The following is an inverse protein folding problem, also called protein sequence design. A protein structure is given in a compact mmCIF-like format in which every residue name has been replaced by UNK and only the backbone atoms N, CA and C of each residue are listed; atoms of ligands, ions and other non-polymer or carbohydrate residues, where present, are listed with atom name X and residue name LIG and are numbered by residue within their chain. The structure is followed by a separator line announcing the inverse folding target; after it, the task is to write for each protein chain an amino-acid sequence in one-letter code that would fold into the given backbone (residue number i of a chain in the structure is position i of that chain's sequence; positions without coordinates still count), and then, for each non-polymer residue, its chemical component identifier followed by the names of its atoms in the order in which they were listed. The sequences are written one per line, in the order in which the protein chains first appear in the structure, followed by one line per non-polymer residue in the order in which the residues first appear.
data_IF_731612428671
#
_entry.id   IF_731612428671
#
_cell.length_a   1.000
_cell.length_b   1.000
_cell.length_c   1.000
_cell.angle_alpha   90.00
_cell.angle_beta   90.00
_cell.angle_gamma   90.00
#
_symmetry.space_group_name_H-M   'P 1'
#
loop_
_entity.id
_entity.type
_entity.pdbx_description
1 polymer ?
#
# COMPACT_ATOMS: atom_id res chain seq x y z
N UNK A 1 8.34 -14.34 -23.25
CA UNK A 1 8.93 -13.44 -22.69
C UNK A 1 10.01 -14.10 -21.53
N UNK A 2 10.67 -13.34 -21.10
CA UNK A 2 12.21 -13.47 -20.64
C UNK A 2 12.27 -13.51 -18.95
N UNK A 3 12.87 -14.26 -18.19
CA UNK A 3 12.88 -14.45 -16.66
C UNK A 3 13.92 -12.99 -16.60
N UNK A 4 13.46 -12.07 -15.70
CA UNK A 4 14.70 -10.90 -15.07
C UNK A 4 15.73 -11.98 -14.30
N UNK A 5 15.56 -12.89 -13.28
CA UNK A 5 16.73 -13.43 -12.46
C UNK A 5 17.31 -14.61 -13.12
N UNK A 6 16.71 -15.51 -14.09
CA UNK A 6 17.34 -16.89 -15.24
C UNK A 6 17.48 -16.80 -16.45
N UNK A 7 17.18 -15.73 -16.85
CA UNK A 7 16.88 -15.72 -18.20
C UNK A 7 16.27 -16.24 -19.40
N UNK A 8 15.61 -17.02 -18.43
CA UNK A 8 14.95 -17.87 -19.07
C UNK A 8 13.72 -17.58 -20.12
N UNK A 9 12.80 -18.03 -20.67
CA UNK A 9 11.44 -18.18 -21.36
C UNK A 9 10.49 -18.42 -19.86
N UNK A 10 9.19 -17.56 -20.16
CA UNK A 10 8.34 -17.68 -18.97
C UNK A 10 7.26 -18.48 -19.92
N UNK A 11 6.28 -18.82 -18.78
CA UNK A 11 4.99 -19.29 -19.27
C UNK A 11 4.49 -18.46 -18.83
N UNK A 12 3.33 -17.71 -18.83
CA UNK A 12 2.43 -16.65 -19.03
C UNK A 12 1.35 -17.19 -17.84
N UNK A 13 1.05 -17.99 -16.72
CA UNK A 13 0.71 -18.41 -16.01
C UNK A 13 1.02 -18.51 -14.32
N UNK A 14 2.49 -18.17 -14.50
CA UNK A 14 3.11 -18.09 -13.60
C UNK A 14 4.59 -17.27 -13.23
N UNK A 15 4.04 -16.19 -13.36
CA UNK A 15 5.01 -15.12 -13.31
C UNK A 15 4.36 -14.00 -12.63
N UNK A 16 5.18 -13.24 -12.15
CA UNK A 16 5.57 -11.82 -11.51
C UNK A 16 6.17 -10.84 -11.72
N UNK A 17 4.97 -9.49 -12.12
CA UNK A 17 5.62 -8.38 -12.93
C UNK A 17 6.22 -7.35 -12.46
N UNK A 18 7.01 -6.57 -12.44
CA UNK A 18 7.84 -5.54 -11.73
C UNK A 18 7.28 -4.93 -12.32
N UNK A 19 6.15 -3.73 -11.61
CA UNK A 19 5.52 -2.34 -11.70
C UNK A 19 6.92 -1.58 -11.88
N UNK A 20 8.18 -1.85 -11.76
CA UNK A 20 8.66 -0.48 -11.68
C UNK A 20 9.73 -0.40 -12.58
N UNK A 21 9.73 -1.76 -13.48
CA UNK A 21 11.39 -1.69 -14.47
C UNK A 21 10.45 -2.57 -15.46
N UNK A 22 9.18 -3.31 -15.52
CA UNK A 22 8.49 -3.69 -16.43
C UNK A 22 9.07 -5.01 -16.54
N UNK A 23 9.85 -5.67 -15.86
CA UNK A 23 10.13 -7.22 -15.92
C UNK A 23 9.48 -7.86 -15.44
N UNK A 24 9.25 -9.70 -16.38
CA UNK A 24 8.34 -10.39 -15.57
C UNK A 24 9.49 -11.35 -14.63
N UNK A 25 9.55 -12.41 -13.94
CA UNK A 25 10.17 -13.06 -12.95
C UNK A 25 9.70 -14.59 -13.15
N UNK A 26 10.00 -15.45 -12.57
CA UNK A 26 9.75 -16.65 -12.39
C UNK A 26 9.30 -16.72 -11.10
N UNK A 27 7.99 -17.39 -10.49
CA UNK A 27 8.16 -17.28 -8.89
C UNK A 27 9.07 -17.78 -8.02
N UNK A 28 9.51 -19.07 -8.67
CA UNK A 28 10.74 -19.97 -8.22
C UNK A 28 11.94 -19.17 -8.02
N UNK A 29 12.21 -18.52 -8.94
CA UNK A 29 13.55 -17.48 -8.91
C UNK A 29 13.23 -16.10 -7.66
N UNK A 30 12.41 -15.89 -7.53
CA UNK A 30 11.87 -15.27 -6.15
C UNK A 30 12.13 -15.60 -4.97
N UNK A 31 11.93 -16.77 -4.71
CA UNK A 31 11.62 -18.28 -3.84
C UNK A 31 10.49 -18.07 -2.89
N UNK A 32 9.41 -17.71 -4.11
CA UNK A 32 8.07 -17.99 -3.58
C UNK A 32 7.59 -18.94 -4.17
N UNK A 33 6.67 -19.77 -3.22
CA UNK A 33 6.27 -21.70 -3.63
C UNK A 33 5.18 -20.91 -4.24
N UNK A 34 4.50 -21.96 -5.19
CA UNK A 34 3.56 -21.94 -6.28
C UNK A 34 1.72 -21.44 -5.11
N UNK A 35 1.92 -21.72 -3.85
CA UNK A 35 0.94 -21.60 -3.08
C UNK A 35 0.66 -20.39 -2.69
N UNK A 36 1.88 -19.96 -2.23
CA UNK A 36 1.92 -18.56 -1.65
C UNK A 36 1.79 -17.99 -2.87
N UNK A 37 2.01 -17.65 -4.27
CA UNK A 37 1.61 -17.25 -5.50
C UNK A 37 0.26 -17.11 -5.63
N UNK A 38 -1.10 -17.90 -5.32
CA UNK A 38 -2.23 -18.16 -5.20
C UNK A 38 -2.90 -17.15 -3.98
N UNK A 39 -1.98 -16.90 -3.19
CA UNK A 39 -2.82 -16.33 -2.10
C UNK A 39 -2.34 -14.85 -2.34
N UNK A 40 -1.49 -14.33 -3.60
CA UNK A 40 -1.25 -12.97 -3.28
C UNK A 40 -2.50 -12.05 -4.07
N UNK A 41 -3.38 -11.49 -3.54
CA UNK A 41 -4.17 -10.21 -3.95
C UNK A 41 -3.53 -9.83 -5.22
N UNK A 42 -4.21 -9.46 -6.07
CA UNK A 42 -4.52 -9.03 -7.57
C UNK A 42 -4.07 -7.07 -7.63
N UNK A 43 -3.86 -6.61 -6.34
CA UNK A 43 -3.60 -5.09 -5.96
C UNK A 43 -2.47 -5.75 -5.36
N UNK A 44 -1.15 -6.41 -4.70
CA UNK A 44 -0.33 -6.51 -4.33
C UNK A 44 0.38 -7.44 -5.30
N UNK A 45 0.16 -8.03 -6.92
CA UNK A 45 0.51 -8.69 -7.93
C UNK A 45 0.86 -7.22 -8.63
N UNK A 46 0.12 -6.24 -8.80
CA UNK A 46 -0.05 -4.89 -9.89
C UNK A 46 0.45 -4.04 -9.01
N UNK A 47 0.98 -4.16 -7.83
CA UNK A 47 2.51 -3.22 -7.37
C UNK A 47 3.33 -3.69 -6.80
N UNK A 48 3.68 -5.20 -7.08
CA UNK A 48 4.65 -5.80 -6.40
C UNK A 48 6.10 -5.22 -7.57
N UNK A 49 7.17 -5.12 -6.62
CA UNK A 49 8.43 -4.53 -7.02
C UNK A 49 9.62 -5.32 -6.61
N UNK A 50 9.96 -5.99 -7.63
CA UNK A 50 11.64 -6.92 -8.12
C UNK A 50 12.56 -6.45 -6.69
N UNK A 51 13.24 -7.41 -6.32
CA UNK A 51 14.24 -6.94 -5.52
C UNK A 51 15.39 -5.94 -5.73
N UNK A 52 15.85 -6.09 -7.20
CA UNK A 52 16.58 -5.20 -7.84
C UNK A 52 16.03 -3.61 -7.45
N UNK A 53 14.76 -3.64 -8.09
CA UNK A 53 13.78 -2.26 -7.94
C UNK A 53 13.83 -1.63 -6.04
N UNK A 54 13.55 -2.20 -5.52
CA UNK A 54 13.70 -2.53 -3.92
C UNK A 54 14.69 -2.22 -3.29
N UNK A 55 16.05 -2.56 -4.06
CA UNK A 55 17.23 -2.00 -3.34
C UNK A 55 17.99 -0.73 -3.85
N UNK A 56 17.29 -0.37 -5.27
CA UNK A 56 17.63 1.14 -6.11
C UNK A 56 16.97 1.99 -5.24
N UNK A 57 15.71 1.99 -4.88
CA UNK A 57 15.28 2.65 -3.66
C UNK A 57 16.00 3.25 -2.58
N UNK A 58 16.44 2.26 -1.90
CA UNK A 58 16.90 2.26 -0.73
C UNK A 58 18.23 2.70 -0.75
N UNK A 59 19.30 2.88 -2.14
CA UNK A 59 20.06 3.46 -2.70
C UNK A 59 19.70 5.02 -2.60
N UNK A 60 19.13 5.50 -2.01
CA UNK A 60 18.91 6.93 -1.38
C UNK A 60 21.02 7.53 -1.04
N UNK A 61 21.23 8.03 -1.93
CA UNK A 61 22.96 8.49 -1.22
C UNK A 61 22.84 9.15 -0.38
N UNK A 62 22.88 8.19 0.48
CA UNK A 62 23.42 9.04 2.05
C UNK A 62 24.58 8.55 2.32
N UNK A 63 25.80 9.50 2.43
CA UNK A 63 27.12 9.37 2.43
C UNK A 63 27.21 9.28 4.02
N UNK A 64 26.23 8.73 4.99
CA UNK A 64 25.82 9.02 6.39
C UNK A 64 26.91 7.94 7.18
N UNK A 65 27.51 6.54 6.33
CA UNK A 65 28.38 5.92 7.17
C UNK A 65 28.73 4.98 5.81
N UNK A 66 30.10 4.83 5.64
CA UNK A 66 30.58 3.64 4.91
C UNK A 66 30.74 2.60 5.97
N UNK A 67 30.26 1.16 5.60
CA UNK A 67 31.35 -0.26 6.36
C UNK A 67 32.25 0.38 6.65
N UNK A 68 32.72 0.48 8.05
CA UNK A 68 34.60 0.59 8.40
C UNK A 68 34.57 -0.74 8.61
N UNK A 69 35.37 -1.26 7.45
CA UNK A 69 36.58 -2.35 7.35
C UNK A 69 37.34 -2.30 8.12
N UNK A 70 37.26 -2.85 9.37
CA UNK A 70 38.34 -2.80 10.03
C UNK A 70 39.80 -3.38 9.60
N UNK A 71 40.35 -2.97 8.41
CA UNK A 71 41.51 -3.10 8.03
C UNK A 71 42.47 -2.99 9.43
N UNK A 72 43.17 -3.86 9.80
CA UNK A 72 44.72 -3.87 10.50
C UNK A 72 45.64 -3.78 9.51
N UNK A 73 45.70 -2.26 10.04
CA UNK A 73 47.19 -1.64 9.46
C UNK A 73 47.74 -2.07 9.79
N UNK A 74 49.03 -3.14 8.99
CA UNK A 74 49.95 -3.47 9.26
C UNK A 74 51.54 -2.46 9.34
N UNK A 75 52.07 -2.35 10.90
CA UNK A 75 52.98 -1.30 10.93
C UNK A 75 54.13 -0.99 9.57
N UNK A 76 54.62 -0.20 9.46
CA UNK A 76 55.99 -0.51 8.62
C UNK A 76 55.84 1.19 8.64
N UNK A 77 57.25 1.68 9.32
CA UNK A 77 57.97 2.32 8.88
C UNK A 77 58.47 3.10 7.78
N UNK A 78 57.72 3.86 7.13
CA UNK A 78 58.50 4.72 6.04
C UNK A 78 58.34 6.45 5.64
N UNK A 79 58.61 7.16 6.20
CA UNK A 79 58.26 8.61 6.00
C UNK A 79 58.93 9.07 5.01
N UNK A 80 57.84 9.36 4.00
CA UNK A 80 57.43 9.96 3.10
C UNK A 80 57.43 11.63 3.15
N UNK A 81 59.08 12.05 3.00
CA UNK A 81 58.63 13.78 3.51
C UNK A 81 59.01 14.31 2.55
N UNK A 82 56.95 14.87 2.26
CA UNK A 82 57.10 15.46 0.77
C UNK A 82 57.10 17.18 1.13
N UNK A 83 58.30 17.42 0.83
CA UNK A 83 58.74 19.00 1.35
C UNK A 83 58.77 19.24 0.16
N UNK A 84 57.68 20.14 -0.59
CA UNK A 84 57.34 21.16 -1.35
C UNK A 84 58.48 22.32 -0.99
N UNK A 85 59.55 22.08 -1.94
CA UNK A 85 60.72 23.54 -1.79
C UNK A 85 60.44 23.96 -3.60
N UNK A 86 59.17 24.63 -4.00
CA UNK A 86 58.58 25.43 -5.02
C UNK A 86 58.61 26.89 -4.58
N UNK A 87 59.50 28.28 -5.10
CA UNK A 87 59.50 29.67 -4.67
C UNK A 87 59.94 30.09 -3.36
N UNK A 88 61.09 30.35 -3.34
CA UNK A 88 61.97 31.49 -2.90
C UNK A 88 62.76 31.56 -3.68
N UNK A 89 62.23 32.78 -4.77
CA UNK A 89 62.96 33.88 -5.32
C UNK A 89 62.40 34.76 -6.40
N UNK A 90 61.57 35.70 -5.79
CA UNK A 90 61.73 36.89 -6.57
C UNK A 90 60.69 37.95 -5.47
N UNK A 91 61.74 39.35 -5.15
CA UNK A 91 61.07 39.61 -4.67
C UNK A 91 60.71 41.13 -5.38
N UNK A 92 58.86 40.83 -5.49
CA UNK A 92 58.02 41.25 -5.90
C UNK A 92 57.32 42.55 -5.46
N UNK A 93 57.83 43.77 -4.99
CA UNK A 93 57.36 45.35 -4.82
C UNK A 93 56.20 45.03 -5.08
N UNK A 94 55.15 44.20 -3.89
CA UNK A 94 53.97 44.20 -3.43
C UNK A 94 53.19 45.94 -3.31
N UNK A 95 52.09 46.21 -4.38
CA UNK A 95 51.72 47.64 -4.20
C UNK A 95 50.86 47.25 -2.89
N UNK A 96 50.69 48.56 -2.36
CA UNK A 96 50.08 48.71 -1.21
C UNK A 96 48.57 48.82 -1.79
N UNK A 97 47.95 47.86 -2.57
CA UNK A 97 46.71 47.99 -2.42
C UNK A 97 45.80 47.47 -1.61
N UNK A 98 45.04 48.69 -0.38
CA UNK A 98 44.51 48.18 0.69
C UNK A 98 43.34 47.88 0.22
N UNK A 99 42.89 48.01 -1.09
CA UNK A 99 41.71 48.18 -2.30
C UNK A 99 41.25 46.49 -2.61
N UNK A 100 42.44 45.77 -2.60
CA UNK A 100 42.34 43.94 -3.04
C UNK A 100 41.30 43.38 -1.46
N UNK A 101 41.32 43.75 -0.07
CA UNK A 101 40.93 42.79 1.15
C UNK A 101 39.58 43.47 1.60
N UNK A 102 39.49 44.64 1.39
CA UNK A 102 38.26 44.91 1.58
C UNK A 102 36.74 44.09 0.28
N UNK A 103 37.25 44.28 -0.61
CA UNK A 103 36.59 43.74 -1.87
C UNK A 103 36.03 42.06 -1.68
N UNK A 104 37.15 41.59 -0.83
CA UNK A 104 37.10 40.24 -0.85
C UNK A 104 36.28 39.72 0.67
N UNK A 105 36.38 40.56 1.55
CA UNK A 105 35.88 40.61 3.21
C UNK A 105 34.11 40.38 2.77
N UNK A 106 33.79 41.81 1.53
CA UNK A 106 32.55 42.12 1.21
C UNK A 106 32.05 40.69 0.48
N UNK A 107 32.71 40.45 -0.42
CA UNK A 107 32.30 39.08 -0.98
C UNK A 107 31.80 38.11 0.05
N UNK A 108 32.67 37.71 0.87
CA UNK A 108 32.72 36.63 1.76
C UNK A 108 31.61 37.06 3.13
N UNK A 109 31.00 38.28 3.38
CA UNK A 109 29.76 38.70 3.37
C UNK A 109 28.60 38.34 2.95
N UNK A 110 28.98 38.77 1.33
CA UNK A 110 27.90 38.22 0.64
C UNK A 110 27.03 36.85 0.62
N UNK A 111 28.78 36.39 0.50
CA UNK A 111 28.42 34.40 0.44
C UNK A 111 27.56 34.07 1.52
N UNK A 112 27.96 34.71 2.87
CA UNK A 112 27.66 34.30 4.20
C UNK A 112 25.99 34.55 4.34
N UNK A 113 25.36 35.86 3.75
CA UNK A 113 23.95 36.27 4.01
C UNK A 113 23.47 34.83 2.86
N UNK A 114 23.90 35.08 1.88
CA UNK A 114 23.66 33.83 0.67
C UNK A 114 23.35 32.51 1.36
N UNK A 115 24.18 31.94 2.29
CA UNK A 115 24.35 30.99 2.72
C UNK A 115 23.09 30.74 3.82
N UNK A 116 22.97 31.80 4.44
CA UNK A 116 22.13 31.85 5.54
C UNK A 116 20.40 31.71 5.05
N UNK A 117 20.63 32.73 3.72
CA UNK A 117 18.96 32.72 3.57
C UNK A 117 18.91 31.09 2.70
N UNK A 118 19.52 30.68 2.31
CA UNK A 118 19.35 29.38 1.71
C UNK A 118 19.05 28.16 2.82
N UNK A 119 19.77 28.57 4.04
CA UNK A 119 19.66 27.88 5.22
C UNK A 119 18.17 27.77 5.61
N UNK A 120 17.90 29.03 5.67
CA UNK A 120 16.47 29.68 6.16
C UNK A 120 15.67 28.86 5.19
N UNK A 121 15.46 29.18 4.03
CA UNK A 121 14.43 29.06 3.07
C UNK A 121 14.78 27.14 3.20
N UNK A 122 15.15 26.41 2.93
CA UNK A 122 15.26 25.04 3.27
C UNK A 122 14.55 24.34 4.64
N UNK A 123 14.65 25.43 5.70
CA UNK A 123 14.47 25.29 6.90
C UNK A 123 12.99 25.06 6.75
N UNK A 124 12.55 26.43 6.03
CA UNK A 124 10.87 26.64 5.82
C UNK A 124 10.23 25.81 4.82
N UNK A 125 10.88 24.97 3.72
CA UNK A 125 10.69 24.28 3.00
C UNK A 125 10.39 22.81 3.37
N UNK A 126 11.66 22.61 4.06
CA UNK A 126 11.59 21.11 5.63
C UNK A 126 10.38 21.23 6.24
N UNK A 127 10.15 21.86 7.12
CA UNK A 127 8.58 22.39 7.91
C UNK A 127 7.38 22.32 7.53
N UNK A 128 6.99 22.85 5.94
CA UNK A 128 6.03 23.06 5.10
C UNK A 128 5.54 21.47 4.71
N UNK A 129 6.87 20.96 4.07
CA UNK A 129 6.46 19.45 3.59
C UNK A 129 6.31 18.86 4.65
N UNK A 130 6.94 18.82 6.22
CA UNK A 130 6.23 17.69 7.21
C UNK A 130 5.20 18.39 7.80
N UNK A 131 5.18 19.37 7.60
CA UNK A 131 3.04 20.10 8.33
C UNK A 131 1.81 19.27 7.65
N UNK A 132 2.31 19.21 5.60
CA UNK A 132 1.24 19.15 4.91
C UNK A 132 1.64 17.61 4.77
N UNK A 133 2.59 16.92 4.98
CA UNK A 133 2.57 15.40 5.04
C UNK A 133 1.80 15.11 6.58
N UNK A 134 2.09 15.13 7.47
CA UNK A 134 1.78 15.26 9.01
C UNK A 134 -0.12 15.57 8.73
N UNK A 135 -0.63 16.49 8.55
CA UNK A 135 -1.98 16.77 7.81
C UNK A 135 -2.75 16.22 7.39
N UNK A 136 -1.90 15.68 6.05
CA UNK A 136 -2.83 15.14 4.99
C UNK A 136 -3.02 13.69 5.67
N UNK A 137 -1.79 13.17 6.34
CA UNK A 137 -1.75 11.38 6.59
C UNK A 137 -2.41 11.59 8.37
N UNK A 138 -3.23 12.70 8.86
CA UNK A 138 -4.07 12.70 9.48
C UNK A 138 -5.48 12.47 8.77
N UNK A 139 -5.69 13.49 8.20
CA UNK A 139 -6.41 13.40 6.86
C UNK A 139 -7.16 12.22 6.62
N UNK A 140 -6.49 11.35 6.02
CA UNK A 140 -6.32 9.93 5.48
C UNK A 140 -6.85 9.26 6.13
N UNK A 141 -6.44 9.27 7.56
CA UNK A 141 -6.57 8.31 8.67
C UNK A 141 -7.90 8.31 9.71
N UNK A 142 -8.28 9.85 9.56
CA UNK A 142 -9.48 10.06 10.21
C UNK A 142 -10.65 9.57 9.11
N UNK A 143 -10.36 10.11 7.85
CA UNK A 143 -11.21 9.25 6.86
C UNK A 143 -11.62 7.96 6.42
N UNK A 144 -10.40 7.28 6.84
CA UNK A 144 -10.31 5.61 6.49
C UNK A 144 -11.00 5.08 7.97
N UNK A 145 -11.01 5.74 9.43
CA UNK A 145 -11.26 5.48 10.51
C UNK A 145 -13.03 5.77 10.48
N UNK A 146 -13.42 6.94 9.74
CA UNK A 146 -14.65 7.06 9.82
C UNK A 146 -15.59 6.20 8.95
N UNK A 147 -15.05 5.85 7.56
CA UNK A 147 -15.73 5.51 6.84
C UNK A 147 -15.66 3.57 7.34
N UNK A 148 -14.60 3.35 7.50
CA UNK A 148 -14.65 1.48 8.53
C UNK A 148 -15.68 1.70 9.54
N UNK A 149 -16.33 2.64 10.50
CA UNK A 149 -16.92 2.97 11.18
C UNK A 149 -18.35 2.60 10.65
N UNK A 150 -18.31 3.78 9.63
CA UNK A 150 -19.91 3.42 8.96
C UNK A 150 -20.31 2.09 8.20
N UNK A 151 -19.14 1.82 7.70
CA UNK A 151 -19.15 0.23 6.80
C UNK A 151 -19.71 -0.66 8.29
N UNK A 152 -19.18 -0.50 9.41
CA UNK A 152 -19.28 -1.52 10.05
C UNK A 152 -20.84 -1.24 10.85
N UNK A 153 -21.36 -0.24 10.58
CA UNK A 153 -22.80 0.31 11.11
C UNK A 153 -23.93 -0.04 10.69
N UNK A 154 -23.64 -0.19 9.01
CA UNK A 154 -24.36 -0.97 7.61
C UNK A 154 -24.48 -2.31 8.04
N UNK A 155 -23.17 -2.96 7.84
CA UNK A 155 -23.27 -4.28 7.95
C UNK A 155 -24.08 -4.86 9.24
N UNK A 156 -24.16 -4.30 10.39
CA UNK A 156 -24.98 -4.49 11.61
C UNK A 156 -26.41 -4.49 11.52
N UNK A 157 -26.45 -3.07 10.55
CA UNK A 157 -27.98 -3.05 10.23
C UNK A 157 -28.83 -3.82 9.41
N UNK A 158 -27.89 -4.75 8.02
CA UNK A 158 -28.24 -5.59 7.10
C UNK A 158 -28.22 -6.61 7.59
N UNK A 159 -27.22 -7.44 8.87
CA UNK A 159 -28.13 -8.40 9.91
C UNK A 159 -29.44 -8.69 10.27
N UNK A 160 -29.22 -7.08 10.95
CA UNK A 160 -30.75 -7.05 11.70
C UNK A 160 -31.42 -7.14 10.60
N UNK A 161 -31.60 -6.45 9.47
CA UNK A 161 -33.08 -6.63 8.67
C UNK A 161 -32.90 -8.20 8.34
N UNK A 162 -31.80 -9.02 7.41
CA UNK A 162 -32.00 -10.18 7.50
C UNK A 162 -32.43 -11.34 8.30
N UNK A 163 -32.20 -10.85 9.43
CA UNK A 163 -32.83 -11.85 10.47
C UNK A 163 -33.71 -11.25 10.65
N UNK A 164 -34.81 -10.31 10.55
CA UNK A 164 -36.10 -9.81 10.75
C UNK A 164 -36.87 -10.62 9.27
N UNK A 165 -36.07 -10.60 8.21
CA UNK A 165 -36.57 -11.16 6.59
C UNK A 165 -36.73 -12.58 6.88
N UNK A 166 -35.54 -13.26 7.44
CA UNK A 166 -35.70 -14.97 7.84
C UNK A 166 -36.76 -15.10 8.83
N UNK A 167 -37.11 -14.44 9.73
CA UNK A 167 -38.27 -14.35 10.74
C UNK A 167 -39.59 -14.34 9.83
N UNK A 168 -39.83 -13.87 9.30
CA UNK A 168 -41.17 -13.08 8.21
C UNK A 168 -41.05 -14.35 7.74
N UNK A 169 -40.46 -14.48 6.48
CA UNK A 169 -40.39 -15.96 5.83
C UNK A 169 -40.69 -17.56 6.67
N UNK A 170 -40.07 -17.84 7.85
CA UNK A 170 -40.71 -18.52 8.79
C UNK A 170 -42.11 -18.42 9.28
N UNK A 171 -42.38 -17.11 9.63
CA UNK A 171 -43.99 -16.80 9.67
C UNK A 171 -44.93 -17.44 8.68
N UNK A 172 -44.62 -16.92 7.69
CA UNK A 172 -45.43 -17.06 6.42
C UNK A 172 -45.73 -18.69 6.29
N UNK A 173 -44.51 -19.66 6.16
CA UNK A 173 -44.49 -20.69 5.94
C UNK A 173 -45.42 -21.77 7.22
N UNK A 174 -45.43 -20.98 8.19
CA UNK A 174 -46.30 -21.71 9.08
C UNK A 174 -47.64 -21.28 9.10
N UNK A 175 -48.08 -20.01 8.40
CA UNK A 175 -49.49 -19.39 7.79
C UNK A 175 -49.66 -20.49 6.74
N UNK A 176 -48.93 -20.39 5.64
CA UNK A 176 -49.09 -21.31 4.39
C UNK A 176 -49.62 -22.27 5.12
N UNK A 177 -48.92 -23.34 5.45
CA UNK A 177 -49.05 -25.04 5.96
C UNK A 177 -50.16 -24.63 7.27
N UNK A 178 -50.51 -23.79 7.81
CA UNK A 178 -51.82 -23.84 8.50
C UNK A 178 -53.19 -23.77 7.71
N UNK A 179 -52.94 -22.81 6.32
CA UNK A 179 -53.46 -23.03 5.49
C UNK A 179 -54.41 -23.95 4.75
N UNK A 180 -52.69 -24.78 4.08
CA UNK A 180 -53.16 -25.92 3.34
C UNK A 180 -53.86 -26.84 4.46
N UNK A 181 -53.84 -27.43 5.77
CA UNK A 181 -54.45 -27.75 6.49
C UNK A 181 -56.01 -27.58 6.45
N UNK A 182 -56.17 -26.09 6.41
CA UNK A 182 -57.59 -25.99 6.60
C UNK A 182 -58.20 -26.45 5.28
N UNK A 183 -57.99 -26.30 3.86
CA UNK A 183 -58.06 -26.49 2.59
C UNK A 183 -57.92 -27.84 2.93
N UNK A 184 -57.43 -28.83 3.32
CA UNK A 184 -57.48 -30.35 3.03
C UNK A 184 -59.00 -30.39 4.03
N UNK A 185 -58.72 -30.06 5.08
CA UNK A 185 -60.24 -30.44 6.06
C UNK A 185 -61.40 -29.85 5.21
N UNK A 186 -61.31 -28.68 4.61
CA UNK A 186 -62.50 -28.19 3.89
C UNK A 186 -63.15 -29.47 2.79
N UNK A 187 -62.09 -29.82 2.09
CA UNK A 187 -61.67 -30.91 1.09
C UNK A 187 -62.39 -32.15 1.63
N UNK A 188 -62.21 -32.10 2.70
CA UNK A 188 -62.95 -33.51 3.60
C UNK A 188 -64.27 -33.22 3.66
N UNK A 189 -64.52 -32.15 4.12
CA UNK A 189 -65.87 -32.00 4.82
C UNK A 189 -66.91 -31.98 3.17
N UNK A 190 -66.35 -31.25 1.91
CA UNK A 190 -66.94 -31.14 0.93
C UNK A 190 -67.35 -32.84 0.43
N UNK A 191 -66.27 -33.48 0.44
CA UNK A 191 -66.10 -34.76 -0.30
C UNK A 191 -67.38 -36.09 0.42
N UNK A 192 -67.56 -35.52 2.00
CA UNK A 192 -68.41 -36.36 3.33
C UNK A 192 -69.96 -35.48 2.73
N UNK A 193 -70.07 -34.42 2.32
CA UNK A 193 -71.29 -33.89 2.26
C UNK A 193 -71.77 -34.11 0.57
N UNK A 194 -70.73 -34.26 -0.31
CA UNK A 194 -71.52 -34.47 -1.57
C UNK A 194 -72.00 -36.02 -1.45
N UNK A 195 -71.11 -36.50 -0.75
CA UNK A 195 -71.59 -38.10 -0.96
C UNK A 195 -73.36 -38.42 -0.06
N UNK A 196 -73.14 -37.55 0.61
CA UNK A 196 -74.66 -37.62 1.90
C UNK A 196 -75.74 -36.73 0.64
N UNK A 197 -76.03 -36.20 -0.05
CA UNK A 197 -76.31 -35.46 -0.98
C UNK A 197 -76.72 -36.03 -2.31
N UNK A 198 -75.92 -37.50 -2.61
CA UNK A 198 -75.86 -38.23 -3.98
C UNK A 198 -76.69 -39.08 -3.09
N UNK A 199 -76.69 -39.83 -1.89
CA UNK A 199 -77.47 -40.68 -1.14
C UNK A 199 -79.07 -40.09 -0.94
N UNK A 200 -78.81 -39.04 -0.60
CA UNK A 200 -80.52 -38.64 -0.23
C UNK A 200 -81.33 -38.31 -1.71
N UNK A 201 -80.42 -38.01 -2.85
CA UNK A 201 -81.00 -38.13 -4.13
C UNK A 201 -81.19 -39.35 -4.61
N UNK A 202 -80.59 -40.34 -4.73
CA UNK A 202 -80.77 -41.96 -4.90
C UNK A 202 -82.37 -42.41 -4.00
N UNK A 203 -82.49 -42.09 -2.52
CA UNK A 203 -83.26 -42.40 -1.64
C UNK A 203 -85.08 -41.78 -2.48
N UNK A 204 -84.37 -40.12 -2.85
CA UNK A 204 -85.51 -39.54 -3.36
C UNK A 204 -86.12 -40.24 -4.48
N UNK A 205 -85.54 -40.84 -5.28
CA UNK A 205 -85.84 -41.27 -6.86
C UNK A 205 -86.40 -42.47 -7.08
N UNK A 206 -86.11 -43.33 -5.18
CA UNK A 206 -87.18 -45.20 -5.27
C UNK A 206 -88.49 -44.81 -4.70
#
# INVERSE_FOLDING_TARGET
MICGGCRLLLNTDCSLHCYTCDINYHYECLNIKKEQLVLLSNEFRSSWTCPACVNITRRVKTNLRPPVRHNQIPSMEQSMDLSCEILNKSEAHIPSDSVSIEKFNELLSTINLWRNDMNSNIMSIRDEIKNDMNSNFMSIRDEIKNTLSDIQSEIKSLREEHATLRQNVSNINIELSSLQNSIQFQSDEHGTLKQRVDEIARVASE
#
